data_IF_958767865227
#
_entry.id   IF_958767865227
#
_cell.length_a   1.000
_cell.length_b   1.000
_cell.length_c   1.000
_cell.angle_alpha   90.00
_cell.angle_beta   90.00
_cell.angle_gamma   90.00
#
_symmetry.space_group_name_H-M   'P 1'
#
loop_
_entity.id
_entity.type
_entity.pdbx_description
1 polymer ?
#
# COMPACT_ATOMS: atom_id res chain seq x y z
N UNK A 1 0.29 59.47 -54.57
CA UNK A 1 0.87 59.28 -52.85
C UNK A 1 0.51 58.01 -52.42
N UNK A 2 1.58 57.19 -52.75
CA UNK A 2 2.42 56.55 -52.63
C UNK A 2 2.44 55.50 -51.06
N UNK A 3 2.71 54.31 -50.81
CA UNK A 3 3.47 53.16 -51.35
C UNK A 3 3.76 52.15 -50.41
N UNK A 4 3.49 51.32 -50.74
CA UNK A 4 4.07 49.81 -49.92
C UNK A 4 3.57 49.66 -48.65
N UNK A 5 3.37 48.11 -48.47
CA UNK A 5 3.82 46.70 -48.85
C UNK A 5 3.80 45.72 -47.58
N UNK A 6 4.01 44.90 -47.11
CA UNK A 6 3.72 43.46 -46.54
C UNK A 6 5.06 43.66 -45.15
N UNK A 7 4.52 43.32 -44.06
CA UNK A 7 5.27 42.37 -43.29
C UNK A 7 4.79 41.78 -42.19
N UNK A 8 4.13 40.73 -41.90
CA UNK A 8 4.28 40.35 -40.02
C UNK A 8 6.10 39.53 -40.02
N UNK A 9 6.12 39.45 -39.31
CA UNK A 9 7.27 38.35 -38.55
C UNK A 9 7.10 38.23 -36.56
N UNK A 10 7.11 37.14 -36.27
CA UNK A 10 7.54 37.20 -35.43
C UNK A 10 9.09 37.26 -35.12
N UNK A 11 8.74 37.78 -33.61
CA UNK A 11 10.24 37.82 -33.09
C UNK A 11 10.76 38.75 -32.10
N UNK A 12 9.94 38.46 -30.92
CA UNK A 12 10.93 39.01 -29.42
C UNK A 12 10.56 38.42 -28.07
N UNK A 13 11.18 37.20 -28.06
CA UNK A 13 11.60 36.42 -26.66
C UNK A 13 12.64 37.55 -26.09
N UNK A 14 12.47 38.06 -24.79
CA UNK A 14 13.58 37.86 -23.54
C UNK A 14 13.48 37.38 -22.69
N UNK A 15 14.05 36.40 -22.58
CA UNK A 15 14.92 35.59 -21.01
C UNK A 15 14.60 35.98 -19.97
N UNK A 16 14.55 35.41 -18.98
CA UNK A 16 15.27 36.03 -17.52
C UNK A 16 13.48 36.00 -16.53
N UNK A 17 13.73 35.01 -15.30
CA UNK A 17 14.28 34.17 -14.53
C UNK A 17 13.25 33.99 -13.95
N UNK A 18 13.37 32.29 -13.57
CA UNK A 18 12.64 31.88 -12.51
C UNK A 18 13.79 30.18 -12.13
N UNK A 19 14.22 30.72 -10.70
CA UNK A 19 15.14 29.44 -10.26
C UNK A 19 14.05 28.51 -9.91
N UNK A 20 14.97 27.71 -10.33
CA UNK A 20 14.76 25.87 -9.91
C UNK A 20 15.07 25.63 -8.17
N UNK A 21 14.28 25.52 -7.67
CA UNK A 21 14.37 24.42 -6.47
C UNK A 21 14.28 23.31 -6.80
N UNK A 22 15.22 21.85 -6.87
CA UNK A 22 15.10 20.88 -7.47
C UNK A 22 14.65 20.05 -5.87
N UNK A 23 13.78 19.49 -5.27
CA UNK A 23 14.20 18.00 -4.66
C UNK A 23 13.36 17.65 -5.53
N UNK A 24 13.96 16.36 -5.97
CA UNK A 24 13.41 15.29 -6.23
C UNK A 24 14.21 14.50 -5.54
N UNK A 25 13.40 13.56 -4.32
CA UNK A 25 13.40 12.57 -3.46
C UNK A 25 14.02 11.01 -4.34
N UNK A 26 15.01 10.12 -4.24
CA UNK A 26 15.12 9.46 -5.17
C UNK A 26 14.41 8.27 -4.43
N UNK A 27 12.95 7.51 -4.81
CA UNK A 27 13.19 6.12 -4.55
C UNK A 27 13.91 4.97 -4.92
N UNK A 28 15.02 4.75 -3.93
CA UNK A 28 15.64 3.65 -4.06
C UNK A 28 14.83 2.15 -4.04
N UNK A 29 14.26 1.83 -4.92
CA UNK A 29 13.99 0.81 -4.91
C UNK A 29 15.01 -0.63 -4.27
N UNK A 30 15.42 -1.05 -3.45
CA UNK A 30 16.04 -2.52 -3.35
C UNK A 30 15.59 -3.30 -3.50
N UNK A 31 15.62 -4.07 -4.54
CA UNK A 31 15.42 -5.46 -4.93
C UNK A 31 16.79 -5.85 -4.31
N UNK A 32 16.17 -7.30 -3.54
CA UNK A 32 17.30 -8.47 -3.04
C UNK A 32 17.66 -9.29 -5.01
N UNK A 33 19.06 -8.96 -5.31
CA UNK A 33 19.90 -9.90 -5.79
C UNK A 33 19.48 -10.94 -5.56
N UNK A 34 18.93 -12.58 -6.73
CA UNK A 34 18.48 -13.62 -6.54
C UNK A 34 19.76 -14.37 -7.65
N UNK A 35 21.43 -14.15 -7.03
CA UNK A 35 22.01 -14.78 -7.54
C UNK A 35 23.17 -14.96 -7.12
N UNK A 36 23.54 -16.23 -6.42
CA UNK A 36 23.98 -16.97 -5.67
C UNK A 36 23.63 -18.60 -5.36
N UNK A 37 22.88 -19.37 -6.72
CA UNK A 37 22.75 -21.04 -6.14
C UNK A 37 24.10 -21.22 -7.11
N UNK A 38 25.13 -21.60 -6.64
CA UNK A 38 26.22 -22.41 -7.11
C UNK A 38 25.93 -23.85 -6.97
N UNK A 39 25.45 -24.21 -7.89
CA UNK A 39 24.72 -25.61 -7.83
C UNK A 39 26.34 -26.59 -8.71
N UNK A 40 27.72 -26.48 -7.58
CA UNK A 40 28.39 -27.05 -8.62
C UNK A 40 28.29 -28.78 -8.21
N UNK A 41 28.03 -29.31 -9.23
CA UNK A 41 28.09 -30.60 -9.67
C UNK A 41 29.06 -31.75 -8.72
N UNK A 42 28.17 -32.93 -8.51
CA UNK A 42 29.31 -34.14 -8.56
C UNK A 42 29.68 -34.72 -9.15
N UNK A 43 30.92 -35.25 -8.61
CA UNK A 43 31.61 -36.79 -9.46
C UNK A 43 31.49 -38.01 -8.31
N UNK A 44 30.99 -39.00 -8.43
CA UNK A 44 30.72 -40.09 -7.67
C UNK A 44 32.85 -40.45 -7.98
N UNK A 45 32.89 -41.54 -6.32
CA UNK A 45 33.64 -42.10 -6.20
C UNK A 45 33.60 -43.07 -4.91
N UNK A 46 33.50 -44.77 -5.50
CA UNK A 46 32.99 -45.87 -4.49
C UNK A 46 34.13 -45.87 -3.54
N UNK A 47 33.66 -46.21 -2.63
CA UNK A 47 34.41 -46.94 -1.42
C UNK A 47 34.40 -46.49 0.29
N UNK A 48 34.68 -47.60 1.21
CA UNK A 48 33.77 -47.44 2.24
C UNK A 48 34.30 -47.18 3.66
N UNK A 49 33.45 -46.82 4.79
CA UNK A 49 33.34 -46.36 6.44
C UNK A 49 34.55 -45.87 6.99
N UNK A 50 34.29 -44.52 7.48
CA UNK A 50 34.74 -44.38 8.75
C UNK A 50 33.85 -43.06 9.30
N UNK A 51 33.68 -43.82 10.79
CA UNK A 51 32.96 -43.11 11.38
C UNK A 51 33.52 -42.00 11.49
N UNK A 52 32.64 -40.90 11.48
CA UNK A 52 32.91 -39.86 12.36
C UNK A 52 31.60 -38.95 12.86
N UNK A 53 32.00 -38.06 14.30
CA UNK A 53 30.90 -37.81 15.10
C UNK A 53 30.66 -36.28 14.67
N UNK A 54 29.05 -36.81 14.49
CA UNK A 54 27.57 -35.58 14.22
C UNK A 54 27.70 -34.99 15.27
N UNK A 55 28.81 -34.19 15.55
CA UNK A 55 28.53 -32.65 16.35
C UNK A 55 28.86 -31.34 15.63
N UNK A 56 27.76 -31.25 14.41
CA UNK A 56 27.52 -29.64 14.20
C UNK A 56 26.44 -29.69 13.86
N UNK A 57 25.65 -29.86 14.62
CA UNK A 57 23.91 -29.49 14.47
C UNK A 57 24.10 -27.41 15.03
N UNK A 58 24.17 -26.96 14.05
CA UNK A 58 24.47 -25.29 13.77
C UNK A 58 22.68 -25.19 14.75
N UNK A 59 23.43 -25.04 15.94
CA UNK A 59 22.16 -24.10 16.93
C UNK A 59 21.50 -23.19 16.35
N UNK A 60 20.43 -23.30 15.54
CA UNK A 60 19.23 -22.44 15.08
C UNK A 60 18.96 -21.45 15.96
N UNK A 61 19.21 -20.22 16.27
CA UNK A 61 19.21 -19.52 16.93
C UNK A 61 18.05 -19.08 17.23
N UNK A 62 17.34 -19.64 18.58
CA UNK A 62 15.81 -19.62 18.53
C UNK A 62 15.14 -18.22 18.12
N UNK A 63 14.53 -17.55 17.65
CA UNK A 63 13.93 -16.58 16.81
C UNK A 63 12.79 -15.96 18.31
N UNK A 64 12.67 -16.82 18.79
CA UNK A 64 11.61 -16.36 20.28
C UNK A 64 11.68 -17.19 21.65
N UNK A 65 12.16 -16.92 22.33
CA UNK A 65 12.42 -16.91 24.16
C UNK A 65 11.21 -18.03 24.66
N UNK A 66 11.19 -18.85 25.53
CA UNK A 66 10.03 -19.56 26.09
C UNK A 66 9.60 -18.46 27.66
N UNK A 67 8.25 -18.28 27.39
CA UNK A 67 7.62 -17.52 28.89
C UNK A 67 8.55 -17.65 30.19
N UNK A 68 8.87 -18.54 30.68
CA UNK A 68 9.71 -18.29 31.60
C UNK A 68 11.37 -17.73 31.44
N UNK A 69 11.75 -18.07 30.63
CA UNK A 69 13.15 -17.77 29.85
C UNK A 69 13.25 -16.12 29.50
N UNK A 70 11.75 -15.32 29.23
CA UNK A 70 11.26 -14.08 28.73
C UNK A 70 11.62 -13.11 30.40
N UNK A 71 10.88 -14.14 31.10
CA UNK A 71 10.54 -13.19 32.58
C UNK A 71 11.84 -13.18 33.54
N UNK A 72 12.86 -13.94 33.19
CA UNK A 72 14.44 -14.42 33.98
C UNK A 72 15.23 -14.01 33.39
N UNK A 73 14.60 -13.01 31.93
CA UNK A 73 16.03 -12.17 30.85
C UNK A 73 17.58 -13.38 30.56
N UNK A 74 17.12 -14.47 30.43
CA UNK A 74 17.97 -15.05 30.10
C UNK A 74 18.13 -15.96 28.96
N UNK A 75 19.08 -16.73 28.46
CA UNK A 75 19.00 -17.16 27.22
C UNK A 75 18.43 -18.04 27.18
N UNK A 76 17.24 -18.50 25.76
CA UNK A 76 16.73 -19.25 25.52
C UNK A 76 17.00 -20.23 24.39
N UNK A 77 17.04 -21.96 24.20
CA UNK A 77 17.61 -22.27 23.58
C UNK A 77 16.91 -22.78 22.30
N UNK A 78 15.26 -22.39 22.61
CA UNK A 78 14.39 -22.45 21.73
C UNK A 78 13.48 -24.34 21.25
N UNK A 79 14.40 -25.17 22.06
CA UNK A 79 13.95 -26.63 22.12
C UNK A 79 12.66 -26.09 23.17
N UNK A 80 11.80 -27.58 23.32
CA UNK A 80 10.16 -27.65 23.60
C UNK A 80 10.67 -29.12 24.58
N UNK A 81 10.87 -29.13 25.72
CA UNK A 81 11.38 -28.21 26.63
C UNK A 81 12.81 -27.40 26.53
N UNK A 82 13.00 -25.83 26.33
CA UNK A 82 14.42 -25.66 26.32
C UNK A 82 15.19 -26.38 27.40
N UNK A 83 16.78 -25.65 27.24
CA UNK A 83 17.59 -26.78 27.97
C UNK A 83 17.51 -25.74 29.69
N UNK A 84 17.51 -24.87 29.34
CA UNK A 84 17.24 -24.15 30.92
C UNK A 84 15.37 -24.36 31.76
N UNK A 85 14.87 -24.76 30.90
CA UNK A 85 13.39 -24.96 31.50
C UNK A 85 13.58 -26.47 31.90
N UNK A 86 14.59 -27.27 31.45
CA UNK A 86 14.29 -28.39 31.81
C UNK A 86 15.09 -28.97 32.99
N UNK A 87 16.24 -28.44 33.00
CA UNK A 87 17.52 -27.99 34.04
C UNK A 87 16.50 -27.75 35.18
N UNK A 88 15.98 -26.48 35.61
CA UNK A 88 15.74 -25.89 36.81
C UNK A 88 13.39 -26.58 36.60
N UNK A 89 13.65 -27.56 36.21
CA UNK A 89 12.39 -28.13 35.76
C UNK A 89 10.96 -27.07 36.05
N UNK A 90 11.34 -25.63 34.82
CA UNK A 90 10.13 -24.58 35.10
C UNK A 90 8.91 -25.07 33.53
N UNK A 91 7.78 -24.89 34.08
CA UNK A 91 6.82 -24.92 32.89
C UNK A 91 7.55 -24.07 31.52
N UNK A 92 8.11 -24.94 30.28
CA UNK A 92 8.58 -24.29 29.45
C UNK A 92 6.91 -24.46 28.31
N UNK A 93 6.71 -22.93 28.45
CA UNK A 93 5.65 -22.43 27.32
C UNK A 93 6.08 -21.46 26.86
N UNK A 94 5.94 -21.43 24.91
CA UNK A 94 5.94 -20.34 23.72
C UNK A 94 4.75 -19.93 23.55
N UNK A 95 4.58 -18.46 24.18
CA UNK A 95 3.20 -17.33 23.84
C UNK A 95 3.36 -17.22 22.36
N UNK A 96 2.98 -17.54 21.46
CA UNK A 96 2.57 -16.99 19.93
C UNK A 96 2.07 -15.38 19.87
N UNK A 97 1.12 -15.21 21.45
CA UNK A 97 0.56 -13.91 20.93
C UNK A 97 1.22 -13.05 22.18
N UNK A 98 2.51 -13.09 22.57
CA UNK A 98 3.33 -11.91 23.26
C UNK A 98 4.51 -11.33 22.46
N UNK A 99 4.58 -11.70 20.88
CA UNK A 99 5.27 -10.87 20.34
C UNK A 99 4.74 -9.77 20.12
N UNK A 100 5.09 -8.51 21.20
CA UNK A 100 4.35 -7.26 20.73
C UNK A 100 4.80 -6.30 20.16
N UNK A 101 6.43 -6.82 18.99
CA UNK A 101 6.74 -6.34 17.66
C UNK A 101 5.79 -6.55 16.57
N UNK A 102 5.00 -7.61 15.98
CA UNK A 102 3.89 -7.98 15.49
C UNK A 102 2.88 -7.01 15.86
N UNK A 103 2.64 -6.98 17.03
CA UNK A 103 0.92 -5.97 17.89
C UNK A 103 1.27 -4.96 17.04
N UNK A 104 2.40 -4.00 17.36
CA UNK A 104 2.32 -2.94 16.86
C UNK A 104 2.59 -2.53 15.38
N UNK A 105 3.20 -3.74 14.56
CA UNK A 105 3.21 -3.68 12.97
C UNK A 105 1.83 -4.06 13.04
N UNK A 106 1.27 -4.78 12.72
CA UNK A 106 -0.20 -5.04 13.10
C UNK A 106 -1.05 -4.29 12.88
N UNK A 107 -0.85 -3.26 14.08
CA UNK A 107 -1.87 -2.44 14.48
C UNK A 107 -1.89 -1.40 13.00
N UNK A 108 -0.31 -0.94 12.83
CA UNK A 108 0.06 -0.02 12.03
C UNK A 108 -0.79 -0.49 10.49
N UNK A 109 -0.39 -1.86 10.41
CA UNK A 109 -1.01 -1.88 9.20
C UNK A 109 -2.81 -1.84 8.93
N UNK A 110 -3.42 -2.75 9.72
CA UNK A 110 -4.72 -2.42 9.82
C UNK A 110 -5.11 -0.74 10.31
N UNK A 111 -4.12 0.05 10.64
CA UNK A 111 -4.64 1.72 10.18
C UNK A 111 -4.73 2.31 9.10
N UNK A 112 -3.62 1.64 8.31
CA UNK A 112 -3.27 1.94 6.62
C UNK A 112 -4.29 1.60 5.54
N UNK A 113 -4.91 0.09 5.97
CA UNK A 113 -5.98 -0.25 5.35
C UNK A 113 -7.05 0.43 5.65
N UNK A 114 -7.25 0.51 6.88
CA UNK A 114 -8.60 1.63 7.19
C UNK A 114 -8.75 2.79 6.28
N UNK A 115 -7.93 3.34 6.82
CA UNK A 115 -7.64 4.90 6.06
C UNK A 115 -7.49 4.37 4.43
N UNK A 116 -6.89 3.29 3.63
CA UNK A 116 -7.28 3.38 2.10
C UNK A 116 -8.64 3.36 2.23
N UNK A 117 -9.15 2.18 2.57
CA UNK A 117 -10.25 1.66 2.41
C UNK A 117 -11.57 3.32 2.47
N UNK A 118 -11.20 4.08 3.54
CA UNK A 118 -12.36 5.58 3.72
C UNK A 118 -11.74 5.94 2.23
N UNK A 119 -10.45 6.20 1.95
CA UNK A 119 -10.15 6.50 0.50
C UNK A 119 -11.18 6.39 -0.38
N UNK A 120 -11.11 4.73 -0.27
CA UNK A 120 -11.50 4.07 -1.53
C UNK A 120 -12.89 4.20 -1.79
N UNK A 121 -13.51 4.65 -0.47
CA UNK A 121 -15.45 4.68 -0.34
C UNK A 121 -15.41 6.00 -0.80
N UNK A 122 -14.95 7.27 0.02
CA UNK A 122 -15.10 8.48 -0.89
C UNK A 122 -15.19 8.43 -2.61
N UNK A 123 -14.32 8.01 -3.25
CA UNK A 123 -14.07 8.02 -4.53
C UNK A 123 -14.86 7.39 -4.82
N UNK A 124 -15.61 6.44 -4.73
CA UNK A 124 -16.74 5.48 -5.19
C UNK A 124 -17.71 6.64 -4.95
N UNK A 125 -17.94 6.51 -3.89
CA UNK A 125 -18.96 8.10 -3.85
C UNK A 125 -19.21 9.02 -4.37
N UNK A 126 -17.97 9.50 -5.24
CA UNK A 126 -18.04 10.89 -6.15
C UNK A 126 -18.34 9.92 -7.17
N UNK A 127 -17.41 9.03 -8.02
CA UNK A 127 -17.85 8.31 -9.12
C UNK A 127 -19.60 8.10 -9.18
N UNK A 128 -20.12 7.13 -8.35
CA UNK A 128 -21.25 7.20 -8.06
C UNK A 128 -22.37 8.07 -8.37
N UNK A 129 -22.26 9.70 -7.62
CA UNK A 129 -22.67 10.38 -7.85
C UNK A 129 -22.81 11.33 -9.24
N UNK A 130 -21.51 10.80 -9.75
CA UNK A 130 -21.57 11.93 -11.00
C UNK A 130 -22.37 11.11 -11.83
N UNK A 131 -21.90 9.65 -12.12
CA UNK A 131 -22.41 8.65 -13.04
C UNK A 131 -24.54 8.55 -12.37
N UNK A 132 -24.88 8.55 -11.29
CA UNK A 132 -26.64 9.21 -10.63
C UNK A 132 -26.76 10.31 -11.68
N UNK A 133 -26.47 11.71 -11.44
CA UNK A 133 -26.30 12.76 -11.84
C UNK A 133 -26.71 12.60 -13.66
N UNK A 134 -25.63 12.19 -14.42
CA UNK A 134 -25.93 12.26 -15.73
C UNK A 134 -26.76 11.27 -16.29
N UNK A 135 -27.47 10.32 -15.40
CA UNK A 135 -27.69 9.17 -15.98
C UNK A 135 -29.51 9.08 -15.94
N UNK A 136 -29.69 9.71 -14.45
CA UNK A 136 -31.19 10.04 -14.07
C UNK A 136 -31.49 11.24 -13.48
N UNK A 137 -30.22 12.50 -13.49
CA UNK A 137 -30.72 13.28 -13.46
C UNK A 137 -31.74 14.19 -14.64
N UNK A 138 -32.56 15.53 -14.04
CA UNK A 138 -33.41 16.08 -14.86
C UNK A 138 -32.28 17.05 -15.46
N UNK A 139 -32.86 17.57 -16.80
CA UNK A 139 -32.19 18.32 -17.69
C UNK A 139 -31.25 19.41 -16.91
N UNK A 140 -32.01 20.09 -16.25
CA UNK A 140 -31.62 21.48 -15.34
C UNK A 140 -30.45 21.24 -14.42
N UNK A 141 -30.60 20.01 -13.25
CA UNK A 141 -29.44 19.54 -12.34
C UNK A 141 -28.52 18.94 -13.03
N UNK A 142 -28.43 18.26 -14.73
CA UNK A 142 -27.32 18.07 -15.07
C UNK A 142 -26.60 19.01 -15.87
N UNK A 143 -27.32 20.38 -16.11
CA UNK A 143 -26.49 21.71 -16.29
C UNK A 143 -25.91 21.95 -15.48
N UNK A 144 -26.71 22.22 -14.28
CA UNK A 144 -26.18 22.96 -12.85
C UNK A 144 -24.88 22.30 -12.37
N UNK A 145 -24.71 20.94 -12.31
CA UNK A 145 -23.48 20.14 -12.15
C UNK A 145 -22.47 19.97 -13.36
N UNK A 146 -22.96 20.36 -14.33
CA UNK A 146 -21.74 20.97 -15.30
C UNK A 146 -21.21 21.98 -14.66
N UNK A 147 -22.18 22.94 -14.76
CA UNK A 147 -21.71 24.27 -14.33
C UNK A 147 -20.76 24.31 -13.20
N UNK A 148 -21.33 23.88 -12.12
CA UNK A 148 -20.53 23.54 -10.50
C UNK A 148 -19.23 22.95 -11.38
N UNK A 149 -18.88 21.95 -12.20
CA UNK A 149 -17.79 21.69 -12.19
C UNK A 149 -16.38 22.27 -13.18
N UNK A 150 -17.67 22.53 -14.00
CA UNK A 150 -16.63 23.82 -14.85
C UNK A 150 -15.94 25.17 -13.77
N UNK A 151 -16.64 25.27 -12.47
CA UNK A 151 -16.38 26.75 -12.09
C UNK A 151 -15.46 26.13 -11.17
N UNK A 152 -15.45 25.16 -10.36
CA UNK A 152 -14.36 24.99 -9.28
C UNK A 152 -13.54 24.46 -9.57
N UNK A 153 -12.63 25.05 -8.35
CA UNK A 153 -10.96 24.35 -8.52
C UNK A 153 -10.65 23.49 -7.55
N UNK A 154 -12.27 23.44 -6.55
CA UNK A 154 -11.78 22.15 -5.30
C UNK A 154 -12.82 21.29 -5.54
N UNK A 155 -12.72 20.00 -5.35
CA UNK A 155 -13.58 18.54 -5.74
C UNK A 155 -14.24 18.60 -4.90
N UNK A 156 -13.96 19.24 -3.51
CA UNK A 156 -14.41 19.05 -2.20
C UNK A 156 -16.42 19.86 -2.34
N UNK A 157 -16.21 20.78 -3.53
CA UNK A 157 -17.44 22.05 -3.71
C UNK A 157 -18.44 21.02 -4.41
N UNK A 158 -17.68 20.46 -5.56
CA UNK A 158 -18.72 19.11 -6.27
C UNK A 158 -18.91 18.08 -5.34
N UNK A 159 -18.20 17.37 -4.62
CA UNK A 159 -18.65 16.17 -3.56
C UNK A 159 -19.72 16.90 -2.44
N UNK A 160 -20.10 18.06 -2.28
CA UNK A 160 -21.16 18.89 -1.69
C UNK A 160 -22.34 19.06 -2.57
N UNK A 161 -22.33 19.47 -3.55
CA UNK A 161 -23.21 19.68 -4.87
C UNK A 161 -23.54 18.40 -4.61
N UNK A 162 -23.16 17.13 -5.21
CA UNK A 162 -23.57 15.82 -5.28
C UNK A 162 -24.53 15.42 -4.38
N UNK A 163 -23.82 15.53 -3.04
CA UNK A 163 -24.62 14.90 -1.91
C UNK A 163 -25.95 15.56 -1.32
N UNK A 164 -25.90 17.37 -1.75
CA UNK A 164 -27.14 18.07 -1.84
C UNK A 164 -28.43 17.69 -2.48
N UNK A 165 -28.12 16.86 -3.57
CA UNK A 165 -28.34 16.99 -4.38
C UNK A 165 -29.41 14.94 -4.75
N UNK A 166 -28.13 14.33 -4.17
CA UNK A 166 -28.90 13.04 -4.23
C UNK A 166 -29.64 12.94 -2.90
N UNK A 167 -29.56 13.75 -1.75
CA UNK A 167 -30.37 13.60 -0.60
C UNK A 167 -31.45 13.86 -0.77
N UNK A 168 -31.70 14.33 -1.84
CA UNK A 168 -33.26 15.39 -2.38
C UNK A 168 -33.84 14.91 -3.23
N UNK A 169 -33.34 13.49 -3.75
CA UNK A 169 -33.82 13.36 -5.11
C UNK A 169 -33.85 12.08 -5.16
N UNK A 170 -34.73 11.05 -4.79
CA UNK A 170 -35.32 9.77 -4.84
C UNK A 170 -34.60 8.87 -6.19
N UNK A 171 -35.09 9.83 -7.30
CA UNK A 171 -34.07 9.33 -8.48
C UNK A 171 -32.65 8.98 -8.87
N UNK A 172 -32.24 9.86 -7.60
CA UNK A 172 -30.75 10.47 -8.36
C UNK A 172 -30.04 9.10 -6.96
N UNK A 173 -30.76 9.04 -6.00
CA UNK A 173 -30.32 7.99 -5.37
C UNK A 173 -30.52 6.50 -5.41
N UNK A 174 -31.53 6.16 -6.06
CA UNK A 174 -31.46 5.09 -6.51
C UNK A 174 -30.55 4.52 -7.34
N UNK A 175 -30.63 5.68 -8.02
CA UNK A 175 -29.08 5.72 -10.18
C UNK A 175 -28.22 5.24 -9.35
N UNK A 176 -27.48 6.07 -8.24
CA UNK A 176 -26.52 5.95 -7.12
C UNK A 176 -25.99 4.83 -6.33
N UNK A 177 -26.96 3.99 -5.74
CA UNK A 177 -27.10 2.63 -5.19
C UNK A 177 -27.23 1.57 -6.10
N UNK A 178 -27.58 2.01 -7.44
CA UNK A 178 -27.17 0.68 -8.33
C UNK A 178 -25.89 0.95 -9.33
N UNK A 179 -25.04 1.74 -9.12
CA UNK A 179 -23.77 2.09 -10.14
C UNK A 179 -22.87 0.41 -9.12
N UNK A 180 -22.81 -0.56 -10.30
CA UNK A 180 -21.80 -1.58 -9.96
C UNK A 180 -20.37 -1.48 -9.73
N UNK A 181 -19.69 -1.89 -8.82
CA UNK A 181 -18.67 -1.74 -8.31
C UNK A 181 -18.03 -3.27 -8.15
N UNK A 182 -18.48 -4.41 -8.76
CA UNK A 182 -17.82 -5.33 -8.99
C UNK A 182 -16.70 -5.51 -9.64
N UNK A 183 -15.52 -6.26 -9.37
CA UNK A 183 -14.47 -6.08 -10.42
C UNK A 183 -14.79 -6.38 -11.69
N UNK A 184 -13.96 -6.31 -12.67
CA UNK A 184 -14.51 -6.52 -14.06
C UNK A 184 -13.56 -7.90 -13.88
N UNK A 185 -14.58 -9.25 -14.46
CA UNK A 185 -13.57 -10.45 -14.37
C UNK A 185 -12.95 -10.78 -15.60
N UNK A 186 -12.48 -9.89 -16.62
CA UNK A 186 -11.50 -9.67 -17.71
C UNK A 186 -10.41 -8.69 -17.74
N UNK A 187 -10.31 -7.73 -15.97
CA UNK A 187 -9.12 -7.08 -16.15
C UNK A 187 -8.40 -7.74 -14.86
#
# INVERSE_FOLDING_TARGET
MASFGQANPNDANPVLSASVVDDASTLSTTQPDLADLDLTESPGDDGPAVEAPQSARSRARSSRACVMCQRKKIRCTGAQPCENCQRRRWSCRFDAEGDGRKKASNHRVIQELNEANEQLKRHRQMISGFLAIIRAGESQTVQEFIDEVRRTEKVGDVATFIRAKIDRDERLLRAFDRVDWSPDPQL
#
